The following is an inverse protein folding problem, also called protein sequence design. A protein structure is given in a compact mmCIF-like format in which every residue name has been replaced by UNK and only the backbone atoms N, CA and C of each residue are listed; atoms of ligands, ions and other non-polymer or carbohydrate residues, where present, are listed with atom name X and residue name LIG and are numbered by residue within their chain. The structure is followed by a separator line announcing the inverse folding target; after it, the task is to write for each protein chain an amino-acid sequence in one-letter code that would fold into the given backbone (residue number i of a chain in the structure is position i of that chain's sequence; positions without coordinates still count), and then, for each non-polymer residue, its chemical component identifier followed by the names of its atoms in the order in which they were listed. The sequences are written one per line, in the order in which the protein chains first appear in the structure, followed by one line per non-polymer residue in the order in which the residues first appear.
data_IF_126632290762
#
_entry.id   IF_126632290762
#
_cell.length_a   1.000
_cell.length_b   1.000
_cell.length_c   1.000
_cell.angle_alpha   90.00
_cell.angle_beta   90.00
_cell.angle_gamma   90.00
#
_symmetry.space_group_name_H-M   'P 1'
#
loop_
_entity.id
_entity.type
_entity.pdbx_description
1 polymer ?
#
# COMPACT_ATOMS: atom_id res chain seq x y z
N UNK A 1 -12.02 4.55 14.69
CA UNK A 1 -10.55 4.72 15.25
C UNK A 1 -9.54 4.43 14.08
N UNK A 2 -8.51 5.73 14.43
CA UNK A 2 -7.38 5.71 12.95
C UNK A 2 -6.69 4.18 12.60
N UNK A 3 -6.90 3.97 11.65
CA UNK A 3 -6.13 2.77 11.45
C UNK A 3 -4.84 2.76 10.96
N UNK A 4 -4.15 1.84 11.62
CA UNK A 4 -2.77 1.62 11.68
C UNK A 4 -2.24 1.11 9.91
N UNK A 5 -1.35 1.96 9.62
CA UNK A 5 -0.72 1.28 7.94
C UNK A 5 0.85 1.18 8.09
N UNK A 6 1.44 0.30 7.80
CA UNK A 6 2.83 -0.34 6.96
C UNK A 6 2.98 0.73 5.73
N UNK A 7 4.40 0.87 5.95
CA UNK A 7 5.05 2.24 4.67
C UNK A 7 4.16 2.05 3.32
N UNK A 8 4.59 0.38 3.00
CA UNK A 8 4.01 0.31 1.02
C UNK A 8 2.33 0.01 1.24
N UNK A 9 1.80 -0.54 2.31
CA UNK A 9 0.30 0.10 2.20
C UNK A 9 -0.28 1.87 2.22
N UNK A 10 1.08 2.51 2.75
CA UNK A 10 0.15 4.21 2.53
C UNK A 10 0.17 4.76 0.80
N UNK A 11 1.33 3.55 0.32
CA UNK A 11 1.15 4.43 -1.43
C UNK A 11 0.39 3.02 -2.29
N UNK A 12 0.52 1.47 -1.91
CA UNK A 12 -0.20 0.69 -2.75
C UNK A 12 -1.82 0.73 -2.78
N UNK A 13 -2.37 1.25 -1.45
CA UNK A 13 -3.99 1.38 -1.29
C UNK A 13 -4.61 2.60 -2.19
N UNK A 14 -3.65 3.60 -2.55
CA UNK A 14 -4.22 5.05 -3.09
C UNK A 14 -4.52 3.96 -4.81
N UNK A 15 -4.09 3.17 -5.30
CA UNK A 15 -4.36 2.43 -6.61
C UNK A 15 -5.25 1.16 -6.20
N UNK A 16 -5.50 0.75 -5.16
CA UNK A 16 -6.90 0.25 -4.89
C UNK A 16 -8.14 0.36 -5.87
N UNK A 17 -8.95 -0.74 -6.04
CA UNK A 17 -9.81 -0.83 -7.01
C UNK A 17 -10.61 -1.78 -6.90
N UNK A 18 -10.93 -2.67 -5.49
CA UNK A 18 -11.97 -3.50 -5.49
C UNK A 18 -11.60 -4.88 -5.91
N UNK A 19 -10.30 -5.26 -6.66
CA UNK A 19 -10.76 -6.18 -7.37
C UNK A 19 -9.12 -7.49 -6.78
N UNK A 20 -9.05 -8.50 -7.46
CA UNK A 20 -7.81 -9.53 -7.36
C UNK A 20 -7.98 -10.27 -5.55
N UNK A 21 -8.50 -10.14 -5.32
CA UNK A 21 -8.49 -10.31 -3.18
C UNK A 21 -9.94 -11.53 -3.41
N UNK A 22 -9.77 -12.33 -2.09
CA UNK A 22 -10.92 -12.43 -1.91
C UNK A 22 -11.93 -11.28 -1.55
N UNK A 23 -13.57 -12.10 -1.05
CA UNK A 23 -14.33 -11.00 -0.56
C UNK A 23 -14.19 -10.57 0.67
N UNK A 24 -13.96 -11.70 1.96
CA UNK A 24 -13.73 -11.00 3.22
C UNK A 24 -12.22 -9.92 3.10
N UNK A 25 -11.30 -9.89 2.41
CA UNK A 25 -10.32 -9.32 2.20
C UNK A 25 -10.36 -7.91 1.40
N UNK A 26 -11.35 -8.05 0.23
CA UNK A 26 -12.15 -6.61 -0.04
C UNK A 26 -13.16 -5.70 0.73
N UNK A 27 -13.64 -6.32 1.35
CA UNK A 27 -14.12 -5.93 2.81
C UNK A 27 -13.50 -5.18 3.66
N UNK A 28 -12.81 -5.75 4.15
CA UNK A 28 -11.47 -4.99 4.96
C UNK A 28 -10.90 -4.24 4.29
N UNK A 29 -10.02 -4.33 3.31
CA UNK A 29 -9.79 -2.97 2.45
C UNK A 29 -10.14 -1.75 2.38
N UNK A 30 -11.73 -1.99 2.39
CA UNK A 30 -13.04 -0.88 1.78
C UNK A 30 -12.77 -0.33 3.39
N UNK A 31 -12.68 -0.68 4.05
CA UNK A 31 -12.98 -0.53 5.68
C UNK A 31 -11.48 -0.21 5.93
N UNK A 32 -10.74 -0.10 5.60
CA UNK A 32 -9.16 0.33 6.12
C UNK A 32 -9.64 1.99 5.32
N UNK A 33 -9.51 1.72 4.21
CA UNK A 33 -9.81 3.00 3.38
C UNK A 33 -10.50 4.03 3.61
N UNK A 34 -11.66 3.80 3.80
CA UNK A 34 -12.96 4.76 4.13
C UNK A 34 -12.48 5.01 5.50
N UNK A 35 -11.80 4.72 6.77
CA UNK A 35 -11.56 4.89 8.16
C UNK A 35 -9.83 5.90 7.67
N UNK A 36 -9.25 5.83 7.14
CA UNK A 36 -8.20 6.44 6.71
C UNK A 36 -8.34 7.52 5.77
N UNK A 37 -9.51 7.48 5.15
CA UNK A 37 -9.90 8.85 4.42
C UNK A 37 -10.56 9.97 5.83
N UNK A 38 -11.56 9.01 6.68
CA UNK A 38 -12.04 9.68 7.79
C UNK A 38 -11.51 10.11 8.89
N UNK A 39 -10.39 9.28 9.55
CA UNK A 39 -9.77 9.45 10.95
C UNK A 39 -8.40 9.55 10.51
N UNK A 40 -7.64 9.75 9.41
CA UNK A 40 -5.83 9.90 9.17
C UNK A 40 -5.93 8.30 9.73
N UNK A 41 -4.59 8.17 9.48
CA UNK A 41 -3.37 7.34 9.55
C UNK A 41 -2.73 7.20 10.15
N UNK A 42 -2.33 5.83 11.28
CA UNK A 42 -1.28 6.02 12.11
C UNK A 42 -0.22 5.29 11.67
N UNK A 43 0.93 5.68 11.30
CA UNK A 43 2.00 4.92 10.39
C UNK A 43 2.88 3.71 11.50
N UNK A 44 2.43 2.56 11.40
CA UNK A 44 3.46 1.58 12.12
C UNK A 44 4.31 0.68 11.53
N UNK A 45 5.25 0.25 12.25
CA UNK A 45 6.22 -1.12 11.62
C UNK A 45 5.61 -2.76 11.20
N UNK A 46 6.04 -3.21 10.42
CA UNK A 46 5.38 -4.50 10.39
C UNK A 46 3.50 -4.88 9.72
N UNK A 47 2.96 -6.08 10.40
CA UNK A 47 2.26 -6.55 10.00
C UNK A 47 0.92 -5.27 10.86
N UNK A 48 -0.02 -4.68 9.96
CA UNK A 48 -0.81 -3.53 10.02
C UNK A 48 -2.31 -4.17 9.86
N UNK A 49 -3.18 -2.83 9.82
CA UNK A 49 -4.81 -3.63 9.85
C UNK A 49 -5.16 -3.91 8.22
N UNK A 50 -4.37 -3.74 7.48
CA UNK A 50 -4.84 -4.67 6.10
C UNK A 50 -4.89 -6.18 6.23
N UNK A 51 -3.53 -6.12 7.11
CA UNK A 51 -3.07 -7.95 7.50
C UNK A 51 -4.17 -9.05 8.14
N UNK A 52 -4.99 -8.39 8.85
CA UNK A 52 -5.58 -9.17 9.78
C UNK A 52 -6.48 -10.04 9.13
N UNK A 53 -6.93 -9.97 7.92
CA UNK A 53 -7.69 -11.06 7.35
C UNK A 53 -6.48 -11.79 6.44
N UNK A 54 -5.12 -11.92 6.56
CA UNK A 54 -4.23 -12.37 5.39
C UNK A 54 -4.31 -13.79 5.52
N UNK A 55 -4.60 -14.73 4.83
CA UNK A 55 -3.82 -15.75 5.59
C UNK A 55 -2.53 -16.28 6.05
N UNK A 56 -1.76 -15.23 4.87
CA UNK A 56 -0.42 -16.20 4.66
C UNK A 56 0.27 -14.91 6.12
N UNK A 57 -0.50 -14.26 7.15
CA UNK A 57 -0.26 -13.71 8.57
C UNK A 57 0.38 -14.75 9.13
N UNK A 58 1.89 -14.96 9.66
CA UNK A 58 1.93 -16.29 10.20
C UNK A 58 2.80 -15.74 11.57
N UNK A 59 2.76 -15.47 12.86
CA UNK A 59 3.34 -15.03 13.71
C UNK A 59 3.88 -13.15 13.74
N UNK A 60 3.04 -12.59 12.89
CA UNK A 60 3.27 -11.34 12.52
C UNK A 60 4.04 -10.98 11.32
N UNK A 61 4.28 -12.45 10.94
CA UNK A 61 5.02 -12.02 9.68
C UNK A 61 4.65 -12.79 7.80
N UNK A 62 4.56 -11.74 6.69
CA UNK A 62 4.56 -12.29 5.22
C UNK A 62 4.80 -13.70 5.05
N UNK A 63 3.89 -14.77 5.13
CA UNK A 63 4.55 -16.41 4.76
C UNK A 63 4.16 -16.68 3.23
N UNK A 64 3.78 -15.98 2.34
CA UNK A 64 3.12 -16.07 0.79
C UNK A 64 3.97 -16.51 0.41
N UNK A 65 5.33 -16.16 0.36
CA UNK A 65 6.43 -17.21 -0.62
C UNK A 65 7.85 -16.96 0.62
N UNK A 66 8.97 -17.49 0.01
CA UNK A 66 10.00 -17.30 0.88
C UNK A 66 10.24 -15.95 0.23
N UNK A 67 11.50 -15.87 1.64
CA UNK A 67 11.70 -13.91 1.81
C UNK A 67 10.62 -13.10 1.69
N UNK A 68 9.28 -13.24 1.74
CA UNK A 68 8.36 -12.66 1.17
C UNK A 68 8.46 -10.77 2.36
N UNK A 69 8.51 -11.48 3.78
CA UNK A 69 8.53 -10.24 4.77
C UNK A 69 9.69 -9.75 4.59
N UNK A 70 11.16 -10.17 4.18
CA UNK A 70 12.07 -9.25 3.97
C UNK A 70 12.10 -8.37 2.63
N UNK A 71 11.34 -8.71 1.63
CA UNK A 71 10.94 -8.12 0.20
C UNK A 71 10.14 -6.93 0.95
N UNK A 72 8.56 -7.24 1.53
CA UNK A 72 7.63 -6.21 2.13
C UNK A 72 8.79 -5.16 3.14
N UNK A 73 9.36 -5.67 4.12
CA UNK A 73 10.46 -4.66 4.52
C UNK A 73 11.17 -3.62 4.16
N UNK A 74 11.51 -4.05 2.77
CA UNK A 74 12.14 -3.31 1.56
C UNK A 74 11.58 -2.31 1.21
N UNK A 75 9.94 -3.13 0.53
CA UNK A 75 8.91 -1.88 -0.07
C UNK A 75 8.76 -0.78 1.46
N UNK A 76 8.26 -1.10 2.56
CA UNK A 76 8.04 -0.49 3.60
C UNK A 76 9.03 0.90 3.53
N UNK A 77 10.31 0.37 3.41
CA UNK A 77 11.42 1.24 4.11
C UNK A 77 11.62 2.39 3.16
N UNK A 78 11.43 1.89 2.02
CA UNK A 78 11.28 2.80 0.77
C UNK A 78 9.95 3.31 0.60
N UNK A 79 9.12 3.07 0.97
CA UNK A 79 7.89 4.16 0.75
C UNK A 79 7.90 5.28 1.91
N UNK A 80 8.57 4.59 3.00
CA UNK A 80 8.70 5.41 4.23
C UNK A 80 9.68 6.39 3.52
N UNK A 81 10.88 6.48 2.91
CA UNK A 81 12.34 7.24 2.70
C UNK A 81 11.07 8.34 1.48
N UNK A 82 10.93 7.65 0.25
CA UNK A 82 9.81 8.44 -0.76
C UNK A 82 8.65 9.86 -0.21
N UNK A 83 8.25 9.04 0.81
CA UNK A 83 7.29 9.96 1.62
C UNK A 83 8.08 10.40 2.76
N UNK A 84 9.13 10.60 3.20
CA UNK A 84 9.60 11.25 4.30
C UNK A 84 8.92 11.27 5.44
N UNK A 85 8.84 10.33 5.72
CA UNK A 85 7.59 9.55 7.09
C UNK A 85 8.43 8.43 7.95
N UNK A 86 8.42 8.51 9.12
CA UNK A 86 9.00 7.38 10.24
C UNK A 86 7.58 6.87 10.89
N UNK A 87 7.67 6.19 11.36
CA UNK A 87 6.58 5.02 12.29
C UNK A 87 6.50 6.15 13.78
N UNK A 88 5.15 5.72 14.25
CA UNK A 88 4.35 6.63 14.63
C UNK A 88 4.04 8.03 14.72
N UNK A 89 4.47 8.24 13.31
CA UNK A 89 3.48 9.52 12.72
C UNK A 89 1.72 9.39 12.48
N UNK A 90 1.43 10.64 12.90
CA UNK A 90 -0.11 11.01 12.84
C UNK A 90 -0.02 11.39 11.39
N UNK A 91 -0.88 10.62 10.00
CA UNK A 91 -0.86 11.55 9.10
C UNK A 91 -2.27 11.49 8.35
N UNK A 92 -2.64 12.49 7.07
CA UNK A 92 -3.99 12.42 7.11
C UNK A 92 -4.11 11.58 5.18
N UNK A 93 -4.85 11.08 4.36
CA UNK A 93 -5.08 10.08 3.57
C UNK A 93 -4.60 11.38 2.53
N UNK A 94 -5.19 12.53 2.51
CA UNK A 94 -4.42 13.72 1.74
C UNK A 94 -2.79 14.03 1.71
N UNK A 95 -2.35 13.69 2.79
CA UNK A 95 -1.16 13.60 2.70
C UNK A 95 -0.15 13.26 2.05
N UNK A 96 -0.84 11.71 2.09
CA UNK A 96 -0.26 10.76 0.96
C UNK A 96 -0.45 11.39 -0.66
N UNK A 97 -1.70 11.77 -0.70
CA UNK A 97 -2.41 12.17 -2.30
C UNK A 97 -1.61 13.25 -2.86
N UNK A 98 -0.96 13.43 -1.73
CA UNK A 98 -0.10 15.23 -2.38
C UNK A 98 1.59 14.96 -2.75
N UNK A 99 1.64 14.14 -1.99
CA UNK A 99 3.72 13.66 -2.16
C UNK A 99 3.27 12.77 -3.44
N UNK A 100 2.11 11.74 -3.84
CA UNK A 100 2.16 10.68 -4.64
C UNK A 100 2.49 11.31 -6.47
N UNK A 101 2.09 12.47 -6.55
CA UNK A 101 3.19 12.90 -7.98
C UNK A 101 4.16 13.14 -7.75
N UNK A 102 5.07 13.32 -6.50
CA UNK A 102 6.35 13.62 -6.67
C UNK A 102 7.61 12.35 -6.94
N UNK A 103 6.48 10.94 -6.06
CA UNK A 103 7.22 9.78 -5.59
C UNK A 103 6.89 8.78 -7.08
N UNK A 104 6.29 8.77 -7.50
CA UNK A 104 5.47 7.85 -7.79
C UNK A 104 6.41 6.83 -9.08
N UNK A 105 7.09 7.55 -9.94
CA UNK A 105 8.34 7.09 -10.95
C UNK A 105 9.15 6.10 -10.54
N UNK A 106 9.36 6.92 -9.53
CA UNK A 106 10.60 5.77 -8.67
C UNK A 106 9.78 4.94 -7.78
N UNK A 107 8.95 4.68 -7.08
CA UNK A 107 7.66 4.10 -6.55
C UNK A 107 7.58 2.71 -7.74
N UNK A 108 7.20 3.05 -8.78
CA UNK A 108 6.42 2.00 -9.85
C UNK A 108 8.15 1.50 -10.26
N UNK A 109 9.34 2.16 -10.55
CA UNK A 109 10.49 1.41 -11.21
C UNK A 109 11.13 0.35 -10.05
N UNK A 110 11.23 0.57 -8.79
CA UNK A 110 11.59 0.28 -7.55
C UNK A 110 10.95 -0.90 -6.97
N UNK A 111 9.52 -0.86 -6.79
CA UNK A 111 8.58 -1.57 -5.85
C UNK A 111 7.60 -2.53 -6.63
N UNK A 112 7.48 -1.84 -8.36
CA UNK A 112 5.79 -2.82 -8.97
C UNK A 112 6.57 -3.47 -9.90
N UNK A 113 7.97 -3.36 -10.33
CA UNK A 113 8.32 -3.95 -11.38
C UNK A 113 8.09 -6.10 -11.37
N UNK A 114 8.50 -6.39 -10.42
CA UNK A 114 8.44 -7.64 -10.05
C UNK A 114 7.51 -7.66 -9.04
N UNK A 115 6.10 -6.95 -9.03
CA UNK A 115 4.85 -7.14 -7.90
C UNK A 115 3.78 -8.10 -8.55
N UNK A 116 3.30 -9.16 -7.40
CA UNK A 116 2.70 -10.16 -8.18
C UNK A 116 1.36 -9.32 -8.38
N UNK A 117 1.22 -8.42 -7.50
CA UNK A 117 -0.41 -7.55 -7.90
C UNK A 117 -0.13 -6.63 -8.84
N UNK A 118 0.57 -6.24 -9.58
CA UNK A 118 1.26 -5.58 -10.98
C UNK A 118 0.13 -5.58 -11.67
N UNK A 119 -0.16 -6.52 -12.25
CA UNK A 119 -1.08 -7.00 -13.22
C UNK A 119 -2.94 -6.30 -12.82
N UNK A 120 -2.98 -6.71 -12.05
CA UNK A 120 -4.41 -5.75 -10.85
C UNK A 120 -4.50 -4.35 -10.40
N UNK A 121 -2.82 -3.71 -10.44
CA UNK A 121 -3.06 -2.28 -10.79
C UNK A 121 -2.94 -1.76 -12.01
N UNK A 122 -2.34 -2.28 -12.63
CA UNK A 122 -2.24 -1.76 -14.71
C UNK A 122 -3.22 -2.24 -15.23
N UNK A 123 -3.78 -2.93 -15.55
CA UNK A 123 -5.15 -3.35 -16.10
C UNK A 123 -6.22 -1.42 -16.54
N UNK A 124 -5.82 -1.14 -15.43
CA UNK A 124 -7.01 0.25 -15.47
C UNK A 124 -5.95 1.23 -15.80
N UNK A 125 -4.46 1.16 -15.68
CA UNK A 125 -3.87 2.56 -16.65
C UNK A 125 -3.89 2.89 -18.00
N UNK A 126 -4.24 2.42 -18.89
CA UNK A 126 -4.27 2.25 -20.09
C UNK A 126 -5.35 3.26 -20.34
N UNK A 127 -5.62 4.49 -19.18
CA UNK A 127 -6.16 5.46 -19.79
C UNK A 127 -5.30 6.67 -19.75
N UNK A 128 -4.10 6.79 -19.27
CA UNK A 128 -2.86 7.78 -19.33
C UNK A 128 -2.13 7.97 -19.57
N UNK A 129 -2.20 7.69 -21.56
CA UNK A 129 -1.24 7.69 -22.48
C UNK A 129 -1.59 8.17 -23.68
N UNK A 130 -2.47 8.66 -24.07
CA UNK A 130 -2.41 9.32 -25.36
C UNK A 130 -2.33 11.03 -24.96
N UNK A 131 -1.36 11.95 -24.88
CA UNK A 131 -1.37 12.79 -25.87
C UNK A 131 0.29 13.31 -26.20
N UNK A 132 0.80 12.71 -27.18
CA UNK A 132 1.91 12.59 -27.92
C UNK A 132 1.55 14.20 -28.37
N UNK A 133 2.59 15.07 -28.41
CA UNK A 133 3.05 15.97 -28.98
C UNK A 133 4.12 15.58 -30.24
#
# INVERSE_FOLDING_TARGET
MKPRLRGHHLICLQFYRGEGYSSEFVENLERVISRAREYGILVVEGADDVCNHCHYLINGKCTYKDNAEEEIRYLDLLALTLLELNSGREITWEYIRKKLPEIIEEWEEKACRNCDWRDVCEVHNKGRGASKH
#
